data_IF_453358231124
#
_entry.id   IF_453358231124
#
_cell.length_a   1.000
_cell.length_b   1.000
_cell.length_c   1.000
_cell.angle_alpha   90.00
_cell.angle_beta   90.00
_cell.angle_gamma   90.00
#
_symmetry.space_group_name_H-M   'P 1'
#
loop_
_entity.id
_entity.type
_entity.pdbx_description
1 polymer ?
#
# COMPACT_ATOMS: atom_id res chain seq x y z
N UNK A 1 -27.51 -7.14 -30.19
CA UNK A 1 -26.38 -7.03 -31.07
C UNK A 1 -25.07 -7.38 -30.90
N UNK A 2 -24.48 -7.20 -29.46
CA UNK A 2 -23.26 -7.28 -28.54
C UNK A 2 -23.32 -8.68 -28.60
N UNK A 3 -24.35 -9.35 -27.91
CA UNK A 3 -24.26 -10.70 -27.69
C UNK A 3 -24.03 -11.34 -29.28
N UNK A 4 -24.50 -11.08 -30.20
CA UNK A 4 -23.88 -12.03 -31.64
C UNK A 4 -22.94 -12.10 -31.66
N UNK A 5 -22.15 -10.69 -31.47
CA UNK A 5 -20.83 -10.14 -32.15
C UNK A 5 -20.26 -11.46 -30.63
N UNK A 6 -20.61 -11.62 -29.77
CA UNK A 6 -19.54 -12.64 -28.58
C UNK A 6 -19.70 -14.07 -28.85
N UNK A 7 -20.92 -14.43 -29.86
CA UNK A 7 -21.32 -15.72 -29.78
C UNK A 7 -20.25 -15.91 -31.02
N UNK A 8 -20.24 -15.23 -32.14
CA UNK A 8 -19.58 -15.54 -33.23
C UNK A 8 -18.55 -15.66 -32.61
N UNK A 9 -17.66 -14.40 -32.41
CA UNK A 9 -16.02 -14.79 -31.87
C UNK A 9 -15.85 -15.60 -31.21
N UNK A 10 -16.61 -16.72 -30.18
CA UNK A 10 -16.04 -17.65 -29.71
C UNK A 10 -16.67 -18.91 -30.39
N UNK A 11 -17.23 -18.60 -31.26
CA UNK A 11 -17.22 -19.74 -32.21
C UNK A 11 -15.91 -20.04 -32.85
N UNK A 12 -15.67 -19.07 -32.88
CA UNK A 12 -13.51 -19.07 -33.85
C UNK A 12 -12.68 -18.75 -33.39
N UNK A 13 -12.84 -18.25 -32.18
CA UNK A 13 -11.74 -17.99 -31.44
C UNK A 13 -11.42 -18.39 -29.75
N UNK A 14 -12.43 -19.22 -29.47
CA UNK A 14 -12.60 -19.90 -28.14
C UNK A 14 -12.09 -21.60 -28.06
N UNK A 15 -10.37 -21.45 -29.04
CA UNK A 15 -9.68 -22.85 -29.30
C UNK A 15 -8.37 -22.50 -28.27
N UNK A 16 -7.49 -23.95 -27.84
CA UNK A 16 -6.65 -23.92 -27.13
C UNK A 16 -5.47 -23.13 -28.37
N UNK A 17 -5.46 -23.21 -29.41
CA UNK A 17 -4.28 -22.85 -30.16
C UNK A 17 -4.50 -20.73 -29.97
N UNK A 18 -5.74 -19.89 -29.79
CA UNK A 18 -5.62 -18.64 -29.18
C UNK A 18 -5.92 -18.54 -27.77
N UNK A 19 -4.91 -19.50 -27.05
CA UNK A 19 -5.26 -18.90 -25.64
C UNK A 19 -4.45 -17.70 -24.99
N UNK A 20 -2.75 -18.30 -26.04
CA UNK A 20 -1.58 -16.95 -25.65
C UNK A 20 -2.27 -15.85 -26.01
N UNK A 21 -3.15 -15.44 -27.26
CA UNK A 21 -3.74 -14.28 -27.63
C UNK A 21 -4.57 -13.81 -27.01
N UNK A 22 -5.67 -14.72 -26.47
CA UNK A 22 -6.46 -14.59 -25.23
C UNK A 22 -5.94 -13.99 -23.78
N UNK A 23 -4.59 -14.51 -23.72
CA UNK A 23 -3.97 -14.37 -22.40
C UNK A 23 -3.45 -12.81 -22.54
N UNK A 24 -2.83 -12.17 -24.00
CA UNK A 24 -2.39 -10.80 -24.10
C UNK A 24 -3.22 -9.96 -23.97
N UNK A 25 -4.53 -10.28 -24.36
CA UNK A 25 -5.56 -9.05 -24.81
C UNK A 25 -5.94 -9.01 -23.36
N UNK A 26 -6.36 -9.97 -22.82
CA UNK A 26 -6.42 -9.78 -21.08
C UNK A 26 -5.47 -8.85 -20.48
N UNK A 27 -4.42 -9.10 -20.58
CA UNK A 27 -3.43 -8.14 -19.72
C UNK A 27 -3.78 -7.17 -19.95
N UNK A 28 -3.44 -6.62 -21.79
CA UNK A 28 -3.60 -5.66 -21.79
C UNK A 28 -5.12 -4.56 -21.25
N UNK A 29 -6.05 -5.85 -21.30
CA UNK A 29 -7.53 -4.88 -21.02
C UNK A 29 -7.34 -4.68 -19.54
N UNK A 30 -6.97 -5.18 -19.21
CA UNK A 30 -6.39 -5.06 -17.27
C UNK A 30 -5.66 -3.94 -17.02
N UNK A 31 -4.64 -3.63 -17.59
CA UNK A 31 -3.82 -2.45 -17.64
C UNK A 31 -4.59 -1.34 -18.41
N UNK A 32 -5.20 -1.46 -19.37
CA UNK A 32 -6.27 -0.11 -19.78
C UNK A 32 -7.47 0.35 -19.02
N UNK A 33 -7.50 -0.93 -17.77
CA UNK A 33 -8.70 -0.34 -17.22
C UNK A 33 -8.03 0.02 -15.48
N UNK A 34 -6.84 -0.11 -15.88
CA UNK A 34 -6.05 0.25 -14.79
C UNK A 34 -6.16 -0.23 -13.35
N UNK A 35 -6.33 -2.03 -13.77
CA UNK A 35 -6.78 -3.09 -12.81
C UNK A 35 -5.41 -3.52 -12.44
N UNK A 36 -4.49 -3.92 -13.57
CA UNK A 36 -3.17 -4.22 -13.36
C UNK A 36 -1.98 -3.04 -13.03
N UNK A 37 -1.63 -2.67 -11.92
CA UNK A 37 -0.66 -1.57 -11.65
C UNK A 37 0.63 -1.41 -12.83
N UNK A 38 1.22 -0.55 -12.93
CA UNK A 38 2.48 -0.36 -13.73
C UNK A 38 3.44 -0.52 -12.83
N UNK A 39 4.39 -0.85 -12.32
CA UNK A 39 5.64 -0.44 -11.84
C UNK A 39 6.30 0.84 -11.59
N UNK A 40 5.69 1.87 -12.40
CA UNK A 40 6.35 2.96 -12.79
C UNK A 40 5.23 3.85 -12.33
N UNK A 41 5.73 4.44 -10.97
CA UNK A 41 3.74 5.25 -10.68
C UNK A 41 3.35 6.04 -11.14
N UNK A 42 4.36 7.16 -12.36
CA UNK A 42 3.77 8.05 -13.34
C UNK A 42 3.12 7.93 -14.38
N UNK A 43 3.59 5.97 -14.73
CA UNK A 43 2.82 5.43 -15.41
C UNK A 43 1.30 5.23 -14.90
N UNK A 44 1.16 4.51 -14.09
CA UNK A 44 0.10 4.40 -13.20
C UNK A 44 -0.65 5.54 -12.85
N UNK A 45 -0.18 6.34 -12.92
CA UNK A 45 -0.97 8.14 -12.37
C UNK A 45 -1.03 8.33 -11.20
N UNK A 46 -0.61 7.10 -9.94
CA UNK A 46 -0.57 7.91 -8.76
C UNK A 46 0.07 9.10 -8.38
N UNK A 47 1.53 9.48 -8.92
CA UNK A 47 2.11 10.30 -8.78
C UNK A 47 1.51 11.61 -9.62
N UNK A 48 0.71 11.78 -10.65
CA UNK A 48 -0.24 12.56 -10.64
C UNK A 48 -1.15 13.19 -9.94
N UNK A 49 -1.79 11.95 -9.41
CA UNK A 49 -2.67 12.21 -8.50
C UNK A 49 -2.44 12.19 -7.25
N UNK A 50 -1.73 12.50 -6.59
CA UNK A 50 -0.98 13.16 -5.32
C UNK A 50 -0.76 14.27 -5.28
N UNK A 51 0.19 14.66 -6.63
CA UNK A 51 0.48 15.88 -6.89
C UNK A 51 -0.83 17.34 -7.38
N UNK A 52 -1.91 16.45 -7.91
CA UNK A 52 -3.28 16.66 -7.67
C UNK A 52 -4.03 17.20 -6.18
N UNK A 53 -3.83 16.37 -5.99
CA UNK A 53 -4.41 16.29 -4.43
C UNK A 53 -3.54 17.09 -3.72
N UNK A 54 -2.51 17.06 -3.77
CA UNK A 54 -1.55 17.86 -2.31
C UNK A 54 -1.11 19.19 -2.55
N UNK A 55 -1.33 19.80 -4.07
CA UNK A 55 -0.75 21.01 -4.52
C UNK A 55 -1.21 22.21 -3.91
N UNK A 56 -2.61 21.93 -3.48
CA UNK A 56 -3.38 23.16 -2.81
C UNK A 56 -3.49 23.31 -1.50
N UNK A 57 -2.77 22.25 -0.86
CA UNK A 57 -3.39 22.14 0.67
C UNK A 57 -2.28 22.59 1.23
N UNK A 58 -2.43 24.00 2.21
CA UNK A 58 -1.29 24.40 2.70
C UNK A 58 -0.69 23.58 3.88
N UNK A 59 0.48 23.08 3.81
CA UNK A 59 1.26 22.47 5.27
C UNK A 59 0.09 21.04 5.19
N UNK A 60 0.03 20.15 4.01
CA UNK A 60 -0.78 18.90 4.64
C UNK A 60 0.08 18.19 5.12
N UNK A 61 -0.99 17.20 6.41
CA UNK A 61 -0.46 16.13 7.09
C UNK A 61 -0.68 14.77 6.36
N UNK A 62 0.67 13.91 5.96
CA UNK A 62 0.71 13.11 4.99
C UNK A 62 1.08 11.92 6.43
N UNK A 63 0.43 10.70 6.35
CA UNK A 63 0.82 9.47 6.74
C UNK A 63 1.11 8.23 5.75
N UNK A 64 2.57 7.67 6.07
CA UNK A 64 2.86 6.92 5.26
C UNK A 64 3.16 5.49 5.93
N UNK A 65 1.85 4.47 5.87
CA UNK A 65 2.09 3.40 6.31
C UNK A 65 2.87 2.27 5.64
N UNK A 66 4.00 1.67 5.58
CA UNK A 66 4.64 0.71 4.65
C UNK A 66 5.63 2.12 3.96
N UNK A 67 6.14 2.47 4.51
CA UNK A 67 7.13 3.80 3.63
C UNK A 67 8.14 3.04 3.33
N UNK A 68 8.69 2.14 3.57
CA UNK A 68 9.98 1.26 2.99
C UNK A 68 11.21 2.48 2.57
N UNK A 69 11.71 2.35 1.66
CA UNK A 69 13.01 3.16 1.32
C UNK A 69 12.78 4.63 1.35
N UNK A 70 11.63 4.87 1.38
CA UNK A 70 10.92 6.42 1.27
C UNK A 70 10.57 6.78 0.36
N UNK A 71 10.31 5.89 -1.42
CA UNK A 71 9.76 6.48 -2.25
C UNK A 71 8.33 6.60 -2.55
N UNK A 72 7.46 7.22 -1.48
CA UNK A 72 6.33 7.52 -2.03
C UNK A 72 6.38 8.87 -0.87
N UNK A 73 6.94 9.44 0.20
CA UNK A 73 7.68 10.44 1.04
C UNK A 73 8.23 11.12 0.02
N UNK A 74 8.74 11.00 -0.92
CA UNK A 74 9.27 11.42 -1.64
C UNK A 74 8.93 12.17 -3.14
N UNK A 75 7.71 11.36 -3.29
CA UNK A 75 6.62 11.99 -4.49
C UNK A 75 5.67 13.16 -3.42
N UNK A 76 5.73 12.75 -2.40
CA UNK A 76 4.49 13.62 -1.49
C UNK A 76 5.49 14.99 -1.63
N UNK A 77 6.54 15.20 -0.91
CA UNK A 77 7.49 15.98 -1.24
C UNK A 77 8.22 16.79 -2.46
N UNK A 78 7.86 16.31 -3.70
CA UNK A 78 7.93 16.58 -4.81
C UNK A 78 6.57 17.83 -4.96
N UNK A 79 5.37 16.86 -4.85
CA UNK A 79 4.01 17.16 -5.05
C UNK A 79 3.52 18.48 -4.22
N UNK A 80 3.81 18.52 -2.90
CA UNK A 80 4.11 19.63 -1.84
C UNK A 80 4.94 19.65 -0.85
N UNK A 81 5.94 20.60 -1.32
CA UNK A 81 7.24 20.16 -0.27
C UNK A 81 7.30 20.77 1.01
N UNK A 82 5.65 21.74 1.44
CA UNK A 82 5.58 21.98 2.43
C UNK A 82 4.65 21.33 3.67
N UNK A 83 4.30 19.92 3.22
CA UNK A 83 3.62 18.70 3.55
C UNK A 83 4.75 18.33 4.58
N UNK A 84 3.82 18.12 6.44
CA UNK A 84 4.21 17.42 7.31
C UNK A 84 4.22 15.69 6.98
N UNK A 85 5.00 14.91 6.73
CA UNK A 85 5.19 13.15 6.81
C UNK A 85 5.90 12.38 8.21
N UNK A 86 4.76 11.33 8.63
CA UNK A 86 5.01 10.68 9.32
C UNK A 86 5.09 9.21 8.78
N UNK A 87 6.03 8.87 8.40
CA UNK A 87 6.45 7.36 7.76
C UNK A 87 7.16 6.61 8.81
N UNK A 88 6.06 5.64 8.74
CA UNK A 88 6.26 3.95 9.70
C UNK A 88 6.63 3.14 8.48
N UNK A 89 8.10 2.41 9.09
CA UNK A 89 8.26 1.71 8.38
C UNK A 89 9.19 0.68 9.76
N UNK A 90 8.37 -0.85 9.13
CA UNK A 90 8.95 -1.94 10.74
C UNK A 90 10.02 -2.65 10.17
N UNK A 91 10.57 -3.13 9.02
CA UNK A 91 11.21 -3.54 8.99
C UNK A 91 13.05 -2.47 9.21
N UNK A 92 13.46 -3.57 10.13
CA UNK A 92 14.72 -2.73 10.64
C UNK A 92 15.68 -2.01 9.49
N UNK A 93 16.36 -2.88 8.50
CA UNK A 93 17.08 -2.98 7.36
C UNK A 93 16.24 -1.46 6.42
N UNK A 94 15.01 -1.70 6.14
CA UNK A 94 14.65 -1.14 5.56
C UNK A 94 14.35 0.48 6.01
N UNK A 95 13.79 0.50 7.37
CA UNK A 95 14.05 1.69 8.24
C UNK A 95 15.08 2.28 8.06
N UNK A 96 16.33 1.83 8.36
CA UNK A 96 17.84 2.51 8.17
C UNK A 96 17.82 2.90 6.75
N UNK A 97 17.23 2.63 6.00
CA UNK A 97 17.66 2.97 4.63
C UNK A 97 16.61 4.02 4.50
N UNK A 98 15.34 3.81 4.83
CA UNK A 98 14.38 5.29 4.63
C UNK A 98 15.06 6.42 5.42
N UNK A 99 15.69 6.42 6.77
CA UNK A 99 16.07 7.15 7.33
C UNK A 99 17.59 8.32 6.75
N UNK A 100 18.41 7.23 6.01
CA UNK A 100 19.16 7.29 5.60
C UNK A 100 19.05 8.11 3.92
N UNK A 101 17.62 7.87 3.49
CA UNK A 101 17.65 8.19 1.84
C UNK A 101 17.09 9.43 1.65
N UNK A 102 16.61 10.46 2.53
CA UNK A 102 15.52 11.44 2.79
C UNK A 102 16.16 12.74 4.25
N UNK A 103 16.49 13.55 3.82
CA UNK A 103 16.59 14.37 4.72
C UNK A 103 16.14 15.52 4.56
N UNK A 104 14.90 15.71 5.50
CA UNK A 104 13.96 16.81 5.52
C UNK A 104 13.32 16.81 7.03
N UNK A 105 13.29 18.02 7.28
CA UNK A 105 12.76 18.28 8.91
C UNK A 105 11.54 18.58 9.04
N UNK A 106 10.62 18.48 7.87
CA UNK A 106 9.15 17.83 8.32
C UNK A 106 8.90 16.08 7.98
N UNK A 107 10.14 15.71 8.01
CA UNK A 107 9.76 14.21 7.84
C UNK A 107 9.99 13.57 9.42
N UNK A 108 9.14 12.71 9.67
CA UNK A 108 9.35 11.60 11.10
C UNK A 108 8.89 10.52 10.29
N UNK A 109 10.30 10.20 10.64
CA UNK A 109 10.28 8.20 10.48
C UNK A 109 10.21 7.50 12.05
N UNK A 110 9.33 6.07 11.42
CA UNK A 110 9.60 5.56 13.04
C UNK A 110 9.50 3.74 12.40
N UNK A 111 10.54 3.25 13.33
CA UNK A 111 10.61 1.87 13.10
C UNK A 111 9.58 1.12 13.53
N UNK A 112 8.40 1.40 13.44
CA UNK A 112 6.85 0.65 13.92
C UNK A 112 6.46 0.08 12.72
N UNK A 113 5.70 -1.25 13.22
CA UNK A 113 4.71 -1.20 12.39
C UNK A 113 2.79 -0.80 13.07
N UNK A 114 2.26 -0.66 11.60
CA UNK A 114 0.87 -0.18 12.44
C UNK A 114 -0.15 -1.56 12.14
N UNK A 115 -1.19 -1.41 12.97
CA UNK A 115 -2.12 -2.26 12.95
C UNK A 115 -3.18 -2.32 13.93
N UNK A 116 -4.42 -3.26 14.09
CA UNK A 116 -5.35 -3.11 15.12
C UNK A 116 -5.13 -2.94 16.69
N UNK A 117 -3.89 -3.18 17.29
CA UNK A 117 -3.33 -3.43 18.61
C UNK A 117 -2.40 -3.27 18.66
N UNK A 118 -2.02 -2.89 19.66
CA UNK A 118 -0.30 -2.48 20.47
C UNK A 118 0.41 -3.74 20.64
N UNK A 119 1.56 -4.06 20.23
CA UNK A 119 2.11 -5.22 20.67
C UNK A 119 3.68 -5.52 19.88
N UNK A 120 3.66 -6.36 19.86
CA UNK A 120 4.85 -7.25 19.01
C UNK A 120 4.64 -8.02 18.21
N UNK A 121 4.80 -8.23 17.10
CA UNK A 121 4.55 -9.23 15.79
C UNK A 121 5.60 -9.23 14.47
N UNK A 122 5.69 -10.78 14.21
CA UNK A 122 6.91 -10.93 13.44
C UNK A 122 6.92 -10.68 12.11
N UNK A 123 7.89 -9.98 11.70
CA UNK A 123 7.21 -9.39 10.08
C UNK A 123 8.36 -10.27 9.24
N UNK A 124 8.05 -11.21 8.34
CA UNK A 124 8.33 -12.05 7.39
C UNK A 124 9.38 -11.24 6.25
N UNK A 125 9.94 -11.97 5.99
CA UNK A 125 10.86 -11.37 4.78
C UNK A 125 11.55 -12.07 3.95
N UNK A 126 12.18 -12.22 2.63
CA UNK A 126 12.96 -13.28 1.90
C UNK A 126 14.52 -13.24 2.72
N UNK A 127 14.83 -14.57 2.73
CA UNK A 127 15.42 -15.10 3.36
C UNK A 127 17.13 -15.13 2.85
N UNK A 128 17.05 -14.94 1.27
CA UNK A 128 18.01 -15.07 0.18
C UNK A 128 17.94 -12.94 -0.08
N UNK A 129 16.67 -12.19 0.41
CA UNK A 129 16.77 -10.62 -0.32
C UNK A 129 16.03 -9.75 1.18
N UNK A 130 16.63 -10.11 2.44
CA UNK A 130 16.22 -9.26 3.92
C UNK A 130 16.37 -7.95 3.78
N UNK A 131 15.53 -7.33 3.75
CA UNK A 131 14.89 -5.69 3.78
C UNK A 131 14.20 -5.42 2.39
N UNK A 132 13.73 -6.62 1.63
CA UNK A 132 12.97 -6.05 0.10
C UNK A 132 12.12 -5.19 0.32
N UNK A 133 11.15 -5.63 -0.28
CA UNK A 133 10.07 -4.53 -0.70
C UNK A 133 8.58 -5.14 -0.32
N UNK A 134 8.53 -6.29 0.13
CA UNK A 134 7.90 -7.03 0.09
C UNK A 134 7.74 -8.01 1.13
N UNK A 135 8.07 -7.29 2.63
CA UNK A 135 8.38 -7.70 3.93
C UNK A 135 6.78 -7.86 5.21
N UNK A 136 5.88 -8.77 4.97
CA UNK A 136 4.96 -8.86 5.14
C UNK A 136 4.65 -9.29 7.18
N UNK A 137 3.53 -9.21 7.55
CA UNK A 137 3.26 -9.92 8.45
C UNK A 137 2.44 -11.38 8.51
N UNK A 138 2.54 -12.12 6.84
CA UNK A 138 1.95 -13.20 6.88
C UNK A 138 3.07 -13.69 5.92
N UNK A 139 3.35 -15.18 6.94
CA UNK A 139 4.74 -15.68 6.18
C UNK A 139 4.20 -16.55 4.72
N UNK A 140 2.78 -16.67 4.75
CA UNK A 140 2.17 -17.42 3.82
C UNK A 140 2.71 -16.34 2.08
N UNK A 141 3.04 -15.38 2.59
CA UNK A 141 3.06 -14.31 1.59
C UNK A 141 4.48 -14.62 0.94
N UNK A 142 5.53 -14.53 1.60
CA UNK A 142 6.93 -14.75 1.03
C UNK A 142 6.94 -16.93 0.68
N UNK A 143 6.43 -17.32 1.82
CA UNK A 143 6.40 -19.12 1.64
C UNK A 143 5.38 -19.56 0.28
N UNK A 144 4.61 -19.43 0.48
CA UNK A 144 2.86 -19.90 -0.51
C UNK A 144 3.01 -18.87 -1.84
N UNK A 145 2.89 -17.84 -1.50
CA UNK A 145 2.88 -16.69 -2.74
C UNK A 145 4.04 -16.56 -3.44
N UNK A 146 4.91 -16.39 -3.13
CA UNK A 146 6.12 -16.12 -3.52
C UNK A 146 7.03 -17.16 -3.70
N UNK A 147 6.95 -18.18 -2.75
CA UNK A 147 7.95 -19.55 -3.50
C UNK A 147 9.44 -19.56 -2.74
N UNK A 148 9.44 -18.58 -1.78
CA UNK A 148 10.64 -18.22 -1.00
C UNK A 148 10.95 -18.70 0.34
N UNK A 149 12.48 -18.33 0.98
CA UNK A 149 12.82 -18.75 1.91
C UNK A 149 12.20 -17.65 2.96
N UNK A 150 11.60 -17.77 3.87
CA UNK A 150 11.24 -17.06 5.07
C UNK A 150 12.38 -16.19 6.06
N UNK A 151 12.76 -15.22 6.27
CA UNK A 151 13.61 -14.76 7.28
C UNK A 151 12.38 -14.39 8.17
N UNK A 152 12.54 -14.34 9.62
CA UNK A 152 11.45 -13.25 10.28
C UNK A 152 12.27 -12.03 11.14
N UNK A 153 11.21 -11.07 12.04
CA UNK A 153 12.01 -10.10 12.75
C UNK A 153 10.84 -9.58 13.57
N UNK A 154 11.20 -9.74 15.03
CA UNK A 154 10.43 -9.02 15.72
C UNK A 154 10.18 -7.62 15.61
N UNK A 155 9.26 -7.08 15.33
CA UNK A 155 8.50 -5.44 15.02
C UNK A 155 7.70 -4.80 16.43
N UNK A 156 7.94 -3.93 16.42
CA UNK A 156 6.56 -3.00 17.47
C UNK A 156 5.47 -2.80 16.36
N UNK A 157 4.39 -2.87 17.17
CA UNK A 157 2.89 -2.42 16.38
C UNK A 157 2.56 -1.79 17.40
N UNK A 158 1.84 -0.40 16.73
CA UNK A 158 1.11 0.49 17.20
C UNK A 158 0.06 0.64 16.60
N UNK A 159 -1.43 0.90 17.05
CA UNK A 159 -2.56 1.64 16.75
C UNK A 159 -2.26 3.25 16.24
N UNK A 160 -3.11 3.74 15.23
CA UNK A 160 -2.78 4.96 14.89
C UNK A 160 -3.27 6.19 15.29
N UNK A 161 -4.68 5.97 15.89
CA UNK A 161 -5.67 6.47 16.75
C UNK A 161 -4.96 7.07 18.30
N UNK A 162 -4.19 6.05 18.94
CA UNK A 162 -3.21 6.28 20.41
C UNK A 162 -1.99 7.23 19.81
N UNK A 163 -1.48 6.66 18.73
CA UNK A 163 -0.39 7.78 17.65
C UNK A 163 -0.88 9.05 17.87
N UNK A 164 -1.98 9.20 17.30
CA UNK A 164 -2.49 10.56 16.69
C UNK A 164 -3.18 11.76 17.88
N UNK A 165 -3.45 10.86 18.93
CA UNK A 165 -3.63 11.71 20.30
C UNK A 165 -2.27 11.84 20.87
N UNK A 166 -0.97 11.23 20.68
CA UNK A 166 0.08 11.80 21.32
C UNK A 166 0.62 12.21 21.08
N UNK A 167 0.40 12.60 19.46
CA UNK A 167 1.54 13.72 18.64
C UNK A 167 0.56 14.93 19.11
N UNK A 168 -0.88 15.14 18.72
CA UNK A 168 -1.67 15.91 18.74
C UNK A 168 -1.87 16.16 17.51
N UNK A 169 -1.85 15.45 16.56
CA UNK A 169 -2.55 15.43 15.10
C UNK A 169 -4.31 14.99 15.29
N UNK A 170 -5.21 16.54 15.08
CA UNK A 170 -5.77 16.34 14.53
C UNK A 170 -7.07 16.13 13.60
N UNK A 171 -6.49 15.98 12.53
CA UNK A 171 -7.11 15.83 11.03
C UNK A 171 -5.60 15.36 10.20
N UNK A 172 -5.82 14.54 9.10
CA UNK A 172 -5.05 13.64 8.62
C UNK A 172 -5.17 14.09 7.06
N UNK A 173 -4.49 14.92 6.36
CA UNK A 173 -5.10 15.23 4.79
C UNK A 173 -5.01 13.80 4.11
N UNK A 174 -4.04 12.83 4.38
CA UNK A 174 -3.63 11.79 3.14
C UNK A 174 -3.38 11.01 4.18
N UNK A 175 -3.42 9.71 4.25
CA UNK A 175 -3.04 8.49 5.03
C UNK A 175 -3.14 7.36 3.68
N UNK A 176 -1.93 6.71 3.57
CA UNK A 176 -1.17 5.59 2.44
C UNK A 176 -1.26 4.78 3.61
N UNK A 177 -1.43 3.28 2.77
CA UNK A 177 -1.39 2.33 3.33
C UNK A 177 -0.94 1.42 2.29
N UNK A 178 0.12 0.64 2.52
CA UNK A 178 0.76 -0.48 1.94
C UNK A 178 1.34 -1.14 2.56
N UNK A 179 0.83 -2.18 3.17
CA UNK A 179 1.55 -3.32 4.14
C UNK A 179 1.38 -4.55 4.20
N UNK A 180 1.20 -4.92 2.36
CA UNK A 180 1.61 -6.19 2.27
C UNK A 180 0.54 -7.18 2.73
N UNK A 181 -0.63 -6.47 2.97
CA UNK A 181 -1.79 -7.55 3.25
C UNK A 181 -2.08 -7.29 4.77
N UNK A 182 -1.46 -6.52 5.06
CA UNK A 182 -2.25 -5.78 6.64
C UNK A 182 -2.83 -4.71 6.55
N UNK A 183 -3.36 -4.51 5.73
CA UNK A 183 -4.15 -3.12 4.99
C UNK A 183 -5.59 -2.69 5.75
N UNK A 184 -6.20 -3.64 6.15
CA UNK A 184 -7.57 -3.83 7.34
C UNK A 184 -7.46 -3.39 8.43
N UNK A 185 -6.40 -4.38 9.39
CA UNK A 185 -5.54 -3.68 10.12
C UNK A 185 -5.20 -2.38 10.53
N UNK A 186 -4.96 -2.16 9.71
CA UNK A 186 -4.39 -1.22 9.48
C UNK A 186 -5.68 0.33 10.06
N UNK A 187 -6.20 0.14 8.85
CA UNK A 187 -7.97 1.03 9.13
C UNK A 187 -8.59 0.52 10.37
N UNK A 188 -8.73 -0.69 11.02
CA UNK A 188 -9.35 -1.12 12.03
C UNK A 188 -8.68 -0.27 13.12
N UNK A 189 -7.22 -0.04 13.26
CA UNK A 189 -6.23 0.75 14.37
C UNK A 189 -6.18 2.14 14.01
N UNK A 190 -7.39 2.82 13.19
CA UNK A 190 -7.81 4.07 13.07
C UNK A 190 -9.49 4.37 13.06
N UNK A 191 -10.28 3.36 13.55
CA UNK A 191 -11.57 3.38 13.47
C UNK A 191 -11.94 4.91 14.25
N UNK A 192 -11.34 5.36 15.14
CA UNK A 192 -12.18 6.65 16.08
C UNK A 192 -11.79 7.91 14.81
N UNK A 193 -10.87 8.28 14.00
CA UNK A 193 -10.41 8.90 13.08
C UNK A 193 -11.05 8.61 12.13
N UNK A 194 -11.91 7.76 11.48
CA UNK A 194 -12.44 7.54 10.42
C UNK A 194 -13.53 7.81 10.56
N UNK A 195 -14.36 7.71 11.89
CA UNK A 195 -15.80 7.51 12.26
C UNK A 195 -16.05 9.49 12.49
N UNK A 196 -14.90 9.72 12.80
CA UNK A 196 -14.89 11.03 13.00
C UNK A 196 -14.56 11.88 11.90
N UNK A 197 -14.52 11.44 10.85
CA UNK A 197 -14.42 12.04 9.72
C UNK A 197 -12.80 12.71 9.51
N UNK A 198 -11.81 12.47 10.36
CA UNK A 198 -10.76 13.26 10.84
C UNK A 198 -9.64 12.84 9.61
N UNK A 199 -9.61 12.14 8.94
CA UNK A 199 -9.16 11.70 7.49
C UNK A 199 -9.56 11.97 6.30
N UNK A 200 -9.10 12.74 5.58
CA UNK A 200 -9.48 13.70 4.13
C UNK A 200 -9.55 12.36 2.96
N UNK A 201 -8.58 11.72 3.22
CA UNK A 201 -8.52 10.89 1.85
C UNK A 201 -7.13 9.81 2.43
N UNK A 202 -7.67 8.07 1.46
CA UNK A 202 -6.87 7.30 2.13
C UNK A 202 -6.42 6.87 0.96
N UNK A 203 -5.33 6.87 0.65
CA UNK A 203 -4.43 5.45 -0.48
C UNK A 203 -4.30 4.20 0.01
N UNK A 204 -4.73 3.17 -0.41
CA UNK A 204 -4.56 2.01 -0.14
C UNK A 204 -4.21 0.90 -1.36
N UNK A 205 -3.25 0.11 -1.10
CA UNK A 205 -2.65 -0.70 -1.85
C UNK A 205 -3.88 -1.83 -1.92
N UNK A 206 -4.60 -2.29 -2.90
CA UNK A 206 -5.61 -4.07 -2.64
C UNK A 206 -4.77 -4.69 -3.53
N UNK A 207 -4.26 -6.04 -2.97
CA UNK A 207 -3.57 -6.93 -4.36
C UNK A 207 -3.61 -8.26 -3.43
N UNK A 208 -2.49 -9.39 -4.46
CA UNK A 208 -3.07 -11.02 -4.20
C UNK A 208 -2.56 -11.15 -2.52
N UNK A 209 -1.95 -10.30 -1.89
CA UNK A 209 -1.60 -10.64 -0.75
C UNK A 209 -2.48 -10.47 0.46
N UNK A 210 -3.53 -9.87 -0.44
CA UNK A 210 -4.98 -9.75 0.88
C UNK A 210 -6.10 -11.24 0.64
N UNK A 211 -5.17 -11.62 0.16
CA UNK A 211 -6.31 -13.07 -0.21
C UNK A 211 -5.41 -14.06 1.10
N UNK A 212 -4.66 -13.68 0.77
CA UNK A 212 -3.13 -14.70 2.30
C UNK A 212 -3.92 -14.19 3.87
N UNK A 213 -4.30 -12.73 3.95
CA UNK A 213 -4.94 -12.14 5.00
C UNK A 213 -6.61 -12.64 5.39
N UNK A 214 -7.06 -13.19 4.21
CA UNK A 214 -8.63 -13.73 3.74
C UNK A 214 -9.40 -12.57 4.31
N UNK A 215 -8.86 -11.18 3.57
CA UNK A 215 -9.54 -9.88 3.53
C UNK A 215 -10.35 -9.60 2.35
N UNK A 216 -11.54 -9.48 1.34
CA UNK A 216 -12.36 -9.08 0.54
C UNK A 216 -12.07 -7.42 0.27
N UNK A 217 -12.23 -7.23 -0.84
CA UNK A 217 -12.83 -6.18 -0.87
C UNK A 217 -13.66 -5.39 -0.52
N UNK A 218 -14.86 -6.33 -0.47
CA UNK A 218 -15.88 -5.95 0.50
C UNK A 218 -15.36 -5.29 2.06
N UNK A 219 -14.50 -5.63 2.35
CA UNK A 219 -14.51 -5.65 4.24
C UNK A 219 -14.37 -4.04 4.31
N UNK A 220 -13.29 -3.26 2.77
CA UNK A 220 -12.89 -1.93 3.01
C UNK A 220 -14.09 -0.93 2.91
N UNK A 221 -15.07 -1.64 2.46
CA UNK A 221 -16.48 -0.76 2.04
C UNK A 221 -17.65 -0.56 3.42
N UNK A 222 -16.95 -0.77 4.53
CA UNK A 222 -17.78 -0.34 5.84
C UNK A 222 -17.55 0.72 6.55
N UNK A 223 -16.83 1.54 5.85
CA UNK A 223 -16.61 3.18 6.33
C UNK A 223 -17.46 4.20 5.53
#
# INVERSE_FOLDING_TARGET
MLNYIFIIYSYIFARKNFVLFHKFLYHISLRGLGILNHHNSYLAGEKQWLSRYLKNINNPIVIDVGANIGGYVNDVFEANISSFVYAFEPHPITYRKLNNNIANDKLKTFNLGVGNEKGKLELFDYEDNDGSAHASLYKEVITDLHGKGAVSHSVEVIKLDDFFMDYKIDTIDLLKIDTEGNEYNVLLGVEKYLTEKKIKAIHFEFNEMNIISKISFKNFGIY
#
